data_IF_355427507629
#
_entry.id   IF_355427507629
#
_cell.length_a   1.000
_cell.length_b   1.000
_cell.length_c   1.000
_cell.angle_alpha   90.00
_cell.angle_beta   90.00
_cell.angle_gamma   90.00
#
_symmetry.space_group_name_H-M   'P 1'
#
loop_
_entity.id
_entity.type
_entity.pdbx_description
1 polymer ?
#
# COMPACT_ATOMS: atom_id res chain seq x y z
N UNK A 1 -4.02 -28.56 19.10
CA UNK A 1 -2.66 -27.65 18.17
C UNK A 1 -2.92 -26.03 17.55
N UNK A 2 -2.22 -25.42 17.76
CA UNK A 2 -1.73 -23.54 17.29
C UNK A 2 -1.71 -24.15 15.78
N UNK A 3 -2.34 -22.70 15.23
CA UNK A 3 -2.32 -22.59 14.00
C UNK A 3 -1.27 -21.34 14.16
N UNK A 4 -0.37 -20.96 13.38
CA UNK A 4 0.07 -19.85 13.31
C UNK A 4 0.33 -19.47 11.79
N UNK A 5 -0.50 -18.32 11.21
CA UNK A 5 -0.80 -17.94 9.61
C UNK A 5 -0.60 -16.40 9.82
N UNK A 6 0.18 -16.30 8.70
CA UNK A 6 0.61 -14.90 8.20
C UNK A 6 0.13 -14.29 6.73
N UNK A 7 -0.50 -13.41 6.68
CA UNK A 7 -0.77 -12.27 5.46
C UNK A 7 -2.13 -13.38 4.75
N UNK A 8 -2.38 -13.95 3.38
CA UNK A 8 -3.04 -14.56 3.34
C UNK A 8 -3.65 -15.62 3.97
N UNK A 9 -2.39 -16.29 4.38
CA UNK A 9 -2.74 -17.74 5.07
C UNK A 9 -3.58 -17.40 6.48
N UNK A 10 -4.15 -16.30 6.62
CA UNK A 10 -5.25 -16.16 8.12
C UNK A 10 -6.44 -16.74 7.17
N UNK A 11 -6.90 -15.93 5.78
CA UNK A 11 -8.18 -16.53 5.23
C UNK A 11 -8.08 -17.81 5.05
N UNK A 12 -7.20 -18.36 4.84
CA UNK A 12 -6.84 -19.98 4.73
C UNK A 12 -7.20 -20.53 6.32
N UNK A 13 -7.05 -19.98 7.05
CA UNK A 13 -6.71 -20.43 8.65
C UNK A 13 -7.93 -20.22 8.64
N UNK A 14 -9.17 -19.33 8.62
CA UNK A 14 -10.40 -19.10 9.05
C UNK A 14 -11.47 -19.94 8.14
N UNK A 15 -10.96 -20.03 6.87
CA UNK A 15 -11.99 -21.40 5.49
C UNK A 15 -11.54 -22.76 6.63
N UNK A 16 -10.33 -23.37 7.19
CA UNK A 16 -9.96 -23.95 7.82
C UNK A 16 -10.97 -24.51 8.97
N UNK A 17 -11.14 -23.30 10.00
CA UNK A 17 -12.01 -23.69 10.84
C UNK A 17 -13.53 -23.41 10.41
N UNK A 18 -13.93 -23.11 9.87
CA UNK A 18 -15.33 -23.72 9.11
C UNK A 18 -15.79 -24.68 8.52
N UNK A 19 -14.78 -25.29 8.24
CA UNK A 19 -14.76 -27.12 8.19
C UNK A 19 -14.67 -27.54 9.17
N UNK A 20 -13.92 -27.48 10.47
CA UNK A 20 -13.65 -28.08 11.79
C UNK A 20 -14.70 -28.05 12.22
N UNK A 21 -15.52 -27.16 12.01
CA UNK A 21 -16.89 -26.74 12.79
C UNK A 21 -17.87 -27.50 12.03
N UNK A 22 -17.95 -27.81 10.89
CA UNK A 22 -18.63 -28.64 10.02
C UNK A 22 -19.12 -30.22 10.59
N UNK A 23 -17.56 -30.69 10.73
CA UNK A 23 -16.88 -31.74 11.33
C UNK A 23 -16.93 -32.10 12.58
N UNK A 24 -17.44 -31.08 13.21
CA UNK A 24 -17.13 -31.21 14.94
C UNK A 24 -15.79 -32.07 15.36
N UNK A 25 -14.88 -30.54 14.95
CA UNK A 25 -13.54 -31.29 15.20
C UNK A 25 -12.50 -29.99 15.93
N UNK A 26 -13.63 -28.70 15.60
CA UNK A 26 -12.78 -27.81 16.75
C UNK A 26 -12.19 -27.80 17.71
N UNK A 27 -12.44 -29.11 18.62
CA UNK A 27 -11.21 -29.42 19.49
C UNK A 27 -10.04 -29.71 19.49
N UNK A 28 -9.61 -29.88 18.29
CA UNK A 28 -8.42 -29.90 17.72
C UNK A 28 -7.56 -28.48 18.10
N UNK A 29 -8.28 -27.35 17.88
CA UNK A 29 -7.44 -26.42 17.63
C UNK A 29 -7.71 -25.50 19.51
N UNK A 30 -6.48 -25.16 19.77
CA UNK A 30 -6.41 -24.37 21.17
C UNK A 30 -6.17 -23.05 20.66
N UNK A 31 -5.72 -22.92 19.63
CA UNK A 31 -5.17 -21.39 19.87
C UNK A 31 -5.05 -21.08 18.01
N UNK A 32 -5.14 -19.75 17.47
CA UNK A 32 -5.09 -19.05 16.51
C UNK A 32 -4.34 -17.69 16.43
N UNK A 33 -3.48 -17.56 15.76
CA UNK A 33 -2.36 -16.47 15.71
C UNK A 33 -2.63 -15.80 14.40
N UNK A 34 -3.08 -15.17 14.06
CA UNK A 34 -3.38 -14.30 12.70
C UNK A 34 -2.02 -13.07 12.70
N UNK A 35 -1.60 -12.97 12.05
CA UNK A 35 0.00 -12.16 11.60
C UNK A 35 -0.38 -11.42 10.75
N UNK A 36 -0.59 -9.97 10.86
CA UNK A 36 -0.23 -9.50 9.68
C UNK A 36 -2.07 -10.14 8.25
N UNK A 37 -2.83 -10.26 8.70
CA UNK A 37 -3.94 -11.17 8.16
C UNK A 37 -4.88 -9.90 7.50
N UNK A 38 -4.97 -9.65 6.18
CA UNK A 38 -6.52 -8.90 5.45
C UNK A 38 -7.02 -9.31 5.56
N UNK A 39 -7.78 -9.64 6.80
CA UNK A 39 -8.83 -10.00 7.25
C UNK A 39 -10.39 -9.86 6.38
N UNK A 40 -10.11 -8.27 5.93
CA UNK A 40 -11.23 -7.72 5.19
C UNK A 40 -10.02 -6.55 4.07
N UNK A 41 -9.49 -7.41 3.37
CA UNK A 41 -8.75 -7.02 2.50
C UNK A 41 -7.83 -5.93 2.59
N UNK A 42 -6.85 -5.16 1.48
CA UNK A 42 -6.03 -4.13 1.47
C UNK A 42 -6.20 -3.27 0.28
N UNK A 43 -6.25 -2.00 0.62
CA UNK A 43 -6.10 -1.10 -0.54
C UNK A 43 -4.92 -0.92 -1.53
N UNK A 44 -3.99 -1.28 -1.29
CA UNK A 44 -2.56 -1.75 -1.77
C UNK A 44 -3.37 -2.23 -3.33
N UNK A 45 -4.28 -3.40 -2.55
CA UNK A 45 -4.59 -4.49 -4.14
C UNK A 45 -5.45 -3.91 -5.10
N UNK A 46 -6.58 -2.51 -5.17
CA UNK A 46 -6.79 -1.49 -5.90
C UNK A 46 -5.92 -1.22 -7.14
N UNK A 47 -4.68 -0.60 -5.73
CA UNK A 47 -4.11 -0.13 -7.04
C UNK A 47 -2.96 -0.99 -8.09
N UNK A 48 -2.85 -1.96 -7.20
CA UNK A 48 -2.20 -2.99 -8.26
C UNK A 48 -2.57 -3.09 -9.53
N UNK A 49 -4.05 -4.02 -9.23
CA UNK A 49 -5.03 -3.92 -9.86
C UNK A 49 -5.48 -3.51 -11.41
N UNK A 50 -5.32 -2.02 -11.14
CA UNK A 50 -5.99 -1.25 -11.52
C UNK A 50 -4.85 -0.28 -12.83
N UNK A 51 -3.70 -0.85 -12.11
CA UNK A 51 -2.50 0.23 -12.72
C UNK A 51 -0.97 -0.70 -12.98
N UNK A 52 -1.49 -1.91 -12.56
CA UNK A 52 0.10 -2.98 -12.14
C UNK A 52 0.88 -2.75 -10.94
N UNK A 53 1.37 -3.58 -10.57
CA UNK A 53 2.28 -3.42 -9.38
C UNK A 53 3.72 -4.26 -9.40
N UNK A 54 4.64 -3.22 -8.95
CA UNK A 54 5.82 -4.12 -8.68
C UNK A 54 5.82 -4.45 -7.48
N UNK A 55 6.10 -5.41 -6.77
CA UNK A 55 6.69 -6.53 -5.50
C UNK A 55 5.60 -6.29 -4.09
N UNK A 56 5.17 -5.61 -3.38
CA UNK A 56 4.54 -6.08 -2.29
C UNK A 56 2.68 -7.09 -2.34
N UNK A 57 2.43 -6.67 -3.32
CA UNK A 57 0.92 -7.14 -3.48
C UNK A 57 0.82 -8.89 -4.25
N UNK A 58 1.76 -9.20 -4.92
CA UNK A 58 1.84 -10.71 -5.90
C UNK A 58 3.35 -11.37 -5.41
N UNK A 59 3.52 -11.08 -4.10
CA UNK A 59 4.64 -12.18 -3.42
C UNK A 59 5.94 -12.02 -3.83
N UNK A 60 6.21 -10.42 -4.22
CA UNK A 60 7.32 -10.58 -5.18
C UNK A 60 8.13 -11.28 -6.42
N UNK A 61 7.05 -11.46 -7.18
CA UNK A 61 7.36 -11.86 -8.69
C UNK A 61 7.98 -10.74 -9.32
N UNK A 62 9.30 -11.41 -9.83
CA UNK A 62 10.24 -10.81 -11.21
C UNK A 62 9.37 -11.11 -12.78
N UNK A 63 7.83 -9.91 -12.34
CA UNK A 63 6.96 -10.08 -13.99
C UNK A 63 6.67 -8.69 -14.12
N UNK A 64 7.15 -8.16 -15.91
CA UNK A 64 6.67 -6.49 -15.84
C UNK A 64 5.28 -6.44 -15.53
N UNK A 65 5.04 -5.20 -15.42
CA UNK A 65 3.50 -4.52 -14.87
C UNK A 65 2.33 -5.18 -15.80
N UNK A 66 2.48 -5.22 -17.00
CA UNK A 66 1.54 -5.84 -18.24
C UNK A 66 1.59 -7.67 -17.60
N UNK A 67 2.42 -8.21 -17.73
CA UNK A 67 2.26 -9.75 -16.93
C UNK A 67 1.63 -9.96 -15.29
N UNK A 68 2.00 -8.33 -14.83
CA UNK A 68 1.23 -8.74 -13.27
C UNK A 68 -0.46 -8.56 -13.36
N UNK A 69 -0.82 -7.38 -14.10
CA UNK A 69 -1.87 -6.59 -14.51
C UNK A 69 -2.99 -8.08 -15.43
N UNK A 70 -1.89 -8.49 -16.15
CA UNK A 70 -3.10 -9.96 -16.79
C UNK A 70 -3.28 -11.33 -15.98
N UNK A 71 -1.80 -11.49 -15.28
CA UNK A 71 -2.18 -12.58 -13.80
C UNK A 71 -3.40 -11.88 -12.98
N UNK A 72 -3.20 -10.88 -12.42
CA UNK A 72 -3.95 -10.04 -11.27
C UNK A 72 -5.73 -10.22 -12.26
N UNK A 73 -5.98 -9.78 -12.98
CA UNK A 73 -7.26 -10.13 -13.71
C UNK A 73 -7.72 -11.04 -13.40
N UNK A 74 -7.03 -12.24 -13.64
CA UNK A 74 -7.37 -13.88 -14.02
C UNK A 74 -7.17 -14.51 -13.31
N UNK A 75 -6.79 -13.93 -11.49
CA UNK A 75 -6.46 -14.72 -10.50
C UNK A 75 -7.68 -14.39 -8.85
N UNK A 76 -8.31 -15.69 -9.05
CA UNK A 76 -9.49 -15.50 -8.09
C UNK A 76 -8.50 -14.81 -6.05
N UNK A 77 -7.96 -15.57 -5.89
CA UNK A 77 -6.95 -15.03 -4.99
C UNK A 77 -6.45 -13.51 -4.73
N UNK A 78 -6.07 -12.96 -5.97
CA UNK A 78 -5.96 -11.44 -5.91
C UNK A 78 -7.44 -9.88 -5.77
N UNK A 79 -8.69 -11.13 -6.26
CA UNK A 79 -9.74 -10.75 -5.87
C UNK A 79 -10.23 -10.60 -4.10
N UNK A 80 -9.69 -11.76 -4.16
CA UNK A 80 -10.09 -12.10 -2.74
C UNK A 80 -9.35 -11.05 -1.37
N UNK A 81 -7.92 -9.93 -1.95
CA UNK A 81 -7.45 -9.16 -1.35
C UNK A 81 -7.81 -8.25 -1.28
N UNK A 82 -8.93 -7.73 -2.35
CA UNK A 82 -9.28 -6.18 -2.02
C UNK A 82 -10.32 -5.90 -0.97
N UNK A 83 -10.52 -4.94 -0.92
CA UNK A 83 -11.43 -4.49 0.73
C UNK A 83 -13.04 -5.21 0.20
N UNK A 84 -12.79 -5.76 1.48
CA UNK A 84 -14.11 -6.04 1.49
C UNK A 84 -15.43 -5.14 1.91
N UNK A 85 -16.92 -5.18 2.04
CA UNK A 85 -17.84 -4.17 2.58
C UNK A 85 -17.58 -3.76 3.69
N UNK A 86 -16.92 -4.80 5.04
CA UNK A 86 -16.56 -4.75 5.85
C UNK A 86 -15.86 -4.09 6.29
N UNK A 87 -15.05 -3.52 5.11
CA UNK A 87 -14.11 -2.73 4.96
C UNK A 87 -14.50 -1.10 5.27
N UNK A 88 -15.56 -1.09 4.41
CA UNK A 88 -16.25 0.45 3.87
C UNK A 88 -17.06 0.80 5.61
N UNK A 89 -17.01 -0.31 6.08
CA UNK A 89 -18.14 -0.10 7.39
C UNK A 89 -17.02 0.46 8.70
N UNK A 90 -15.74 0.60 8.67
CA UNK A 90 -14.96 0.76 9.44
C UNK A 90 -13.89 2.07 9.02
N UNK A 91 -13.88 2.64 7.30
CA UNK A 91 -12.86 3.59 7.38
C UNK A 91 -13.59 4.92 7.65
N UNK A 92 -12.90 5.58 8.47
CA UNK A 92 -13.44 7.33 8.98
C UNK A 92 -13.20 8.37 7.84
N UNK A 93 -12.46 8.11 6.17
CA UNK A 93 -11.92 8.66 5.51
C UNK A 93 -12.88 8.04 4.34
N UNK A 94 -13.30 9.11 2.60
CA UNK A 94 -13.32 8.28 1.87
C UNK A 94 -12.32 7.14 1.40
N UNK A 95 -12.92 6.20 0.31
CA UNK A 95 -11.58 5.78 0.02
C UNK A 95 -11.23 5.34 -1.12
N UNK A 96 -11.80 6.36 -2.14
CA UNK A 96 -11.51 7.05 -2.92
C UNK A 96 -12.23 8.31 -3.27
N UNK A 97 -11.23 9.41 -3.94
CA UNK A 97 -11.79 10.74 -3.77
C UNK A 97 -11.32 11.80 -5.14
N UNK A 98 -12.35 12.00 -5.67
CA UNK A 98 -12.20 12.77 -6.87
C UNK A 98 -12.66 14.02 -7.23
N UNK A 99 -11.02 14.80 -7.48
CA UNK A 99 -10.65 16.46 -7.37
C UNK A 99 -11.00 17.02 -8.97
N UNK A 100 -11.15 16.29 -9.91
CA UNK A 100 -9.76 16.74 -11.29
C UNK A 100 -12.29 17.27 -12.20
N UNK A 101 -11.77 18.22 -13.00
CA UNK A 101 -12.93 18.86 -13.53
C UNK A 101 -12.80 19.32 -14.67
N UNK A 102 -11.35 19.09 -15.13
CA UNK A 102 -11.17 19.46 -16.74
C UNK A 102 -10.31 17.61 -17.45
N UNK A 103 -10.58 16.94 -17.24
CA UNK A 103 -9.65 15.54 -17.44
C UNK A 103 -10.43 14.44 -17.71
N UNK A 104 -10.41 13.53 -17.65
CA UNK A 104 -10.98 11.98 -18.21
C UNK A 104 -11.86 11.92 -16.67
N UNK A 105 -10.95 11.94 -15.11
CA UNK A 105 -11.58 12.11 -14.15
C UNK A 105 -12.86 13.08 -13.99
N UNK A 106 -13.25 13.72 -14.69
CA UNK A 106 -14.50 14.35 -14.81
C UNK A 106 -15.58 13.16 -14.74
N UNK A 107 -15.33 12.39 -15.84
CA UNK A 107 -16.63 11.47 -15.99
C UNK A 107 -16.48 10.42 -14.48
N UNK A 108 -15.26 10.09 -13.45
CA UNK A 108 -15.40 9.47 -12.50
C UNK A 108 -16.61 10.44 -11.52
N UNK A 109 -15.97 11.80 -11.47
CA UNK A 109 -16.78 12.49 -10.23
C UNK A 109 -18.41 12.60 -10.69
N UNK A 110 -18.01 12.67 -12.16
CA UNK A 110 -20.21 12.24 -12.63
C UNK A 110 -20.55 11.09 -12.60
N UNK A 111 -19.89 10.24 -12.24
CA UNK A 111 -20.59 8.79 -12.01
C UNK A 111 -20.80 8.62 -10.46
N UNK A 112 -20.03 9.19 -9.70
CA UNK A 112 -19.89 8.59 -8.39
C UNK A 112 -19.97 9.66 -7.72
N UNK A 113 -19.39 10.57 -7.30
CA UNK A 113 -19.84 11.87 -7.25
C UNK A 113 -18.62 12.57 -6.51
N UNK A 114 -18.55 13.30 -5.21
CA UNK A 114 -17.05 13.58 -5.03
C UNK A 114 -15.98 12.85 -4.45
N UNK A 115 -16.75 11.33 -3.51
CA UNK A 115 -15.89 10.14 -3.01
C UNK A 115 -16.58 8.86 -3.33
N UNK A 116 -16.13 8.01 -3.30
CA UNK A 116 -16.49 6.32 -2.66
C UNK A 116 -16.38 5.90 -1.84
N UNK A 117 -17.25 5.89 -0.87
CA UNK A 117 -17.23 5.83 0.13
C UNK A 117 -18.28 4.07 0.85
N UNK A 118 -19.11 3.91 -0.05
CA UNK A 118 -19.96 2.53 -0.37
C UNK A 118 -19.31 1.35 -1.27
N UNK A 119 -19.57 0.15 -0.61
CA UNK A 119 -19.07 -1.05 -1.37
C UNK A 119 -19.68 -1.23 -2.75
N UNK A 120 -20.63 -1.19 -3.04
CA UNK A 120 -21.49 -1.00 -4.15
C UNK A 120 -21.35 -0.12 -5.57
N UNK A 121 -20.90 1.01 -5.01
CA UNK A 121 -20.37 1.72 -5.86
C UNK A 121 -19.10 2.07 -6.36
N UNK A 122 -18.22 1.10 -5.30
CA UNK A 122 -16.90 0.84 -5.63
C UNK A 122 -16.85 -0.62 -6.40
N UNK A 123 -17.39 -1.27 -6.56
CA UNK A 123 -17.60 -2.54 -7.27
C UNK A 123 -18.06 -2.09 -8.44
N UNK A 124 -18.85 -0.83 -8.92
CA UNK A 124 -19.54 -0.21 -10.05
C UNK A 124 -18.19 0.39 -10.61
N UNK A 125 -17.12 1.19 -9.51
CA UNK A 125 -15.94 1.54 -10.29
C UNK A 125 -15.06 0.58 -10.63
N UNK A 126 -14.98 -0.58 -9.84
CA UNK A 126 -14.34 -1.66 -10.35
C UNK A 126 -14.60 -2.15 -11.63
N UNK A 127 -15.52 -2.25 -11.99
CA UNK A 127 -16.02 -2.63 -13.40
C UNK A 127 -16.16 -1.49 -14.33
N UNK A 128 -16.00 -0.81 -14.28
CA UNK A 128 -16.23 0.57 -15.03
C UNK A 128 -17.77 0.85 -15.50
N UNK A 129 -18.67 0.01 -14.51
CA UNK A 129 -20.17 0.18 -15.20
C UNK A 129 -20.61 1.26 -14.84
N UNK A 130 -20.18 2.42 -13.78
CA UNK A 130 -21.15 3.60 -13.31
C UNK A 130 -20.67 4.87 -14.18
N UNK A 131 -18.74 4.62 -14.89
CA UNK A 131 -18.38 5.62 -15.67
C UNK A 131 -18.33 5.42 -17.05
N UNK A 132 -18.56 3.66 -17.61
CA UNK A 132 -18.33 3.52 -18.68
C UNK A 132 -17.25 3.72 -19.45
N UNK A 133 -15.91 3.53 -19.08
CA UNK A 133 -14.88 3.27 -19.29
C UNK A 133 -14.48 2.42 -19.93
N UNK A 134 -14.04 1.83 -21.26
CA UNK A 134 -13.61 0.68 -21.54
C UNK A 134 -12.66 -0.39 -21.32
N UNK A 135 -12.16 -1.53 -20.96
CA UNK A 135 -11.23 -1.99 -20.76
C UNK A 135 -10.07 -1.68 -21.38
N UNK A 136 -8.56 -0.98 -20.61
CA UNK A 136 -7.83 -0.78 -21.41
C UNK A 136 -6.74 -1.92 -21.87
N UNK A 137 -5.77 -1.30 -22.70
CA UNK A 137 -4.60 -3.06 -23.53
C UNK A 137 -4.07 -3.50 -21.88
N UNK A 138 -3.36 -4.46 -21.56
CA UNK A 138 -2.45 -5.04 -21.02
C UNK A 138 -1.36 -3.98 -20.72
N UNK A 139 -0.61 -3.58 -21.13
CA UNK A 139 -0.14 -2.64 -21.72
C UNK A 139 -0.16 -1.28 -21.24
N UNK A 140 -1.46 -0.54 -21.35
CA UNK A 140 -1.63 0.04 -20.67
C UNK A 140 -1.52 0.75 -19.59
N UNK A 141 -0.90 0.40 -19.06
CA UNK A 141 -0.41 0.62 -17.17
C UNK A 141 -0.90 2.05 -16.67
N UNK A 142 -0.67 3.08 -17.55
CA UNK A 142 -1.75 4.45 -16.69
C UNK A 142 -2.92 4.92 -17.13
N UNK A 143 -4.12 3.80 -17.42
CA UNK A 143 -4.93 3.80 -17.54
C UNK A 143 -5.88 2.66 -16.38
N UNK A 144 -6.98 3.01 -15.70
CA UNK A 144 -7.50 2.20 -14.72
C UNK A 144 -7.89 0.80 -15.33
N UNK A 145 -8.15 -0.72 -15.18
CA UNK A 145 -8.37 -1.51 -15.72
C UNK A 145 -9.57 -1.61 -15.33
N UNK A 146 -10.61 -2.96 -16.13
CA UNK A 146 -11.50 -2.98 -15.60
C UNK A 146 -11.24 -4.13 -14.70
N UNK A 147 -12.16 -4.78 -13.54
CA UNK A 147 -11.87 -5.88 -13.44
C UNK A 147 -13.23 -6.81 -13.58
N UNK A 148 -13.26 -8.34 -13.49
CA UNK A 148 -14.02 -9.08 -13.76
C UNK A 148 -15.51 -9.04 -12.77
N UNK A 149 -16.14 -8.90 -13.18
CA UNK A 149 -17.45 -8.98 -12.38
C UNK A 149 -17.72 -10.28 -11.65
N UNK A 150 -17.56 -11.49 -12.38
CA UNK A 150 -17.47 -12.62 -11.38
C UNK A 150 -16.43 -13.35 -10.65
N UNK A 151 -15.29 -12.77 -11.29
CA UNK A 151 -14.52 -12.93 -10.27
C UNK A 151 -14.72 -11.84 -8.50
N UNK A 152 -15.15 -10.83 -8.73
CA UNK A 152 -15.70 -10.01 -7.81
C UNK A 152 -16.71 -10.13 -6.77
N UNK A 153 -17.54 -10.88 -7.42
CA UNK A 153 -19.08 -11.42 -6.97
C UNK A 153 -18.07 -12.68 -6.31
N UNK A 154 -17.51 -14.05 -6.33
CA UNK A 154 -16.71 -14.84 -5.75
C UNK A 154 -16.34 -14.49 -4.66
N UNK A 155 -15.09 -13.25 -4.86
CA UNK A 155 -14.41 -12.65 -3.39
C UNK A 155 -15.93 -12.01 -2.19
N UNK A 156 -16.73 -11.15 -3.15
CA UNK A 156 -17.94 -10.77 -2.01
C UNK A 156 -18.66 -12.07 -1.33
N UNK A 157 -19.04 -13.32 -1.88
CA UNK A 157 -19.24 -14.32 -1.46
C UNK A 157 -18.57 -15.19 -0.28
N UNK A 158 -16.73 -14.97 -0.95
CA UNK A 158 -16.21 -15.61 0.07
C UNK A 158 -16.07 -14.48 1.62
N UNK A 159 -15.77 -12.80 1.05
CA UNK A 159 -15.59 -12.18 2.37
C UNK A 159 -16.96 -12.24 3.21
N UNK A 160 -18.03 -12.53 2.40
CA UNK A 160 -19.64 -12.20 3.13
C UNK A 160 -19.27 -13.50 4.05
N UNK A 161 -19.01 -14.87 4.17
CA UNK A 161 -18.35 -16.08 4.63
C UNK A 161 -17.53 -15.41 5.93
N UNK A 162 -16.38 -15.04 5.65
CA UNK A 162 -15.00 -15.25 6.33
C UNK A 162 -15.05 -14.17 7.14
N UNK A 163 -15.71 -12.90 6.91
CA UNK A 163 -16.32 -11.35 7.85
C UNK A 163 -16.66 -11.73 8.55
N UNK A 164 -17.94 -13.36 8.75
CA UNK A 164 -19.16 -13.10 9.51
C UNK A 164 -18.30 -14.28 10.47
N UNK A 165 -17.44 -15.14 10.26
CA UNK A 165 -17.14 -15.95 10.83
C UNK A 165 -17.27 -15.85 12.57
N UNK A 166 -17.03 -16.36 13.68
CA UNK A 166 -17.42 -16.07 14.64
C UNK A 166 -16.46 -17.16 15.78
N UNK A 167 -15.03 -16.84 16.10
CA UNK A 167 -14.06 -18.07 16.63
C UNK A 167 -15.06 -18.55 17.83
N UNK A 168 -15.21 -20.26 17.97
CA UNK A 168 -15.86 -20.87 19.03
C UNK A 168 -14.56 -20.31 20.66
N UNK A 169 -15.86 -20.48 21.06
CA UNK A 169 -15.67 -19.66 22.54
C UNK A 169 -14.30 -21.04 22.92
N UNK A 170 -13.99 -22.29 22.70
CA UNK A 170 -13.20 -23.29 23.51
C UNK A 170 -11.92 -22.70 22.33
N UNK A 171 -11.74 -21.99 21.56
CA UNK A 171 -10.40 -21.98 20.60
C UNK A 171 -9.96 -20.40 20.85
N UNK A 172 -8.75 -19.85 21.40
CA UNK A 172 -7.91 -19.06 21.59
C UNK A 172 -7.72 -18.27 20.25
N UNK A 173 -7.92 -16.67 20.01
CA UNK A 173 -7.53 -15.64 19.07
C UNK A 173 -6.87 -14.96 19.10
N UNK A 174 -5.33 -14.54 18.51
CA UNK A 174 -4.91 -13.52 18.90
C UNK A 174 -4.57 -13.40 17.34
N UNK A 175 -4.70 -11.47 17.49
CA UNK A 175 -4.86 -10.68 16.33
C UNK A 175 -3.30 -9.62 16.10
N UNK A 176 -2.31 -9.93 15.21
CA UNK A 176 -1.23 -9.40 15.57
C UNK A 176 -1.18 -8.51 13.78
N UNK A 177 -1.59 -7.24 14.50
CA UNK A 177 -1.16 -5.82 13.17
C UNK A 177 0.55 -5.70 13.48
N UNK A 178 1.11 -4.91 12.25
CA UNK A 178 1.88 -4.05 12.02
C UNK A 178 1.50 -2.67 12.25
N UNK A 179 2.47 -1.67 12.38
CA UNK A 179 1.88 -0.09 13.21
C UNK A 179 3.15 0.24 12.23
N UNK A 180 3.05 1.69 12.19
CA UNK A 180 3.96 3.00 12.16
C UNK A 180 4.66 3.16 10.65
N UNK A 181 3.95 2.08 9.72
CA UNK A 181 4.63 2.05 8.51
C UNK A 181 3.68 2.56 7.24
N UNK A 182 4.46 3.43 6.42
CA UNK A 182 3.37 3.89 5.57
C UNK A 182 2.97 2.67 4.52
N UNK A 183 1.56 2.75 4.77
CA UNK A 183 0.24 1.36 4.76
C UNK A 183 -0.92 2.93 3.62
N UNK A 184 -1.02 2.17 2.02
CA UNK A 184 -2.01 2.86 1.28
C UNK A 184 -3.16 2.68 1.94
N UNK A 185 -4.30 3.76 2.26
CA UNK A 185 -5.06 3.73 2.50
C UNK A 185 -6.23 4.01 1.73
N UNK A 186 -6.31 4.79 0.55
CA UNK A 186 -7.18 4.97 -0.47
C UNK A 186 -6.25 5.67 -2.03
N UNK A 187 -7.41 6.35 -2.46
CA UNK A 187 -6.66 7.21 -3.77
C UNK A 187 -7.30 8.34 -4.19
N UNK A 188 -6.89 9.00 -4.45
CA UNK A 188 -7.29 10.50 -4.75
C UNK A 188 -7.37 10.39 -6.64
N UNK A 189 -8.32 11.09 -6.93
CA UNK A 189 -8.25 11.28 -8.50
C UNK A 189 -8.00 12.39 -8.48
N UNK A 190 -7.12 13.27 -9.34
CA UNK A 190 -7.05 14.83 -8.95
C UNK A 190 -6.75 14.92 -10.81
N UNK A 191 -5.68 16.63 -11.04
CA UNK A 191 -5.78 16.62 -12.14
C UNK A 191 -4.39 17.61 -12.28
N UNK A 192 -3.38 17.63 -13.21
CA UNK A 192 -2.50 18.78 -12.86
C UNK A 192 -2.01 19.47 -14.03
N UNK A 193 -2.44 20.70 -14.00
CA UNK A 193 -2.35 22.05 -14.70
C UNK A 193 -0.80 22.21 -15.29
N UNK A 194 -0.98 21.95 -16.91
CA UNK A 194 0.13 21.37 -17.59
C UNK A 194 0.98 22.85 -17.91
N UNK A 195 2.22 23.08 -17.80
CA UNK A 195 3.29 24.03 -18.50
C UNK A 195 3.89 24.17 -19.87
N UNK A 196 3.90 25.30 -20.81
CA UNK A 196 4.43 25.48 -21.93
C UNK A 196 5.61 25.92 -21.20
N UNK A 197 6.86 25.70 -21.20
CA UNK A 197 8.45 25.42 -20.54
C UNK A 197 8.80 26.07 -21.81
N UNK A 198 9.76 27.58 -21.96
CA UNK A 198 10.56 28.22 -23.30
C UNK A 198 11.65 28.31 -22.79
N UNK A 199 12.79 28.09 -23.89
CA UNK A 199 14.19 28.18 -23.58
C UNK A 199 14.78 29.98 -23.17
N UNK A 200 14.90 30.13 -22.29
CA UNK A 200 15.51 31.32 -22.27
C UNK A 200 16.55 31.78 -21.94
N UNK A 201 18.12 30.40 -22.76
CA UNK A 201 18.93 30.94 -22.73
C UNK A 201 20.22 30.40 -21.49
N UNK A 202 18.86 30.06 -20.65
CA UNK A 202 20.00 29.70 -19.23
C UNK A 202 19.55 28.18 -18.69
N UNK A 203 20.41 27.37 -17.97
CA UNK A 203 20.19 25.90 -17.65
C UNK A 203 18.44 25.60 -17.14
N UNK A 204 18.01 26.76 -16.77
CA UNK A 204 16.33 26.17 -16.08
C UNK A 204 15.42 26.97 -17.32
N UNK A 205 14.62 26.24 -17.90
CA UNK A 205 13.18 27.42 -18.87
C UNK A 205 12.69 27.58 -18.08
N UNK A 206 11.75 28.67 -18.82
CA UNK A 206 10.92 29.53 -17.99
C UNK A 206 9.62 29.08 -18.35
N UNK A 207 8.50 28.48 -17.72
CA UNK A 207 7.26 27.72 -17.51
C UNK A 207 6.09 28.57 -17.29
N UNK A 208 4.86 28.73 -17.96
CA UNK A 208 4.25 29.35 -18.16
C UNK A 208 2.91 28.17 -18.18
N UNK A 209 1.61 28.42 -17.20
CA UNK A 209 0.09 27.47 -17.47
C UNK A 209 -0.03 27.55 -19.28
N UNK A 210 -0.30 26.56 -19.22
CA UNK A 210 -0.82 26.08 -20.46
C UNK A 210 -2.48 26.28 -20.78
N UNK A 211 -3.21 26.08 -19.67
CA UNK A 211 -4.67 26.23 -19.29
C UNK A 211 -5.14 24.42 -19.38
N UNK A 212 -4.00 23.85 -20.27
CA UNK A 212 -4.43 22.13 -20.57
C UNK A 212 -4.43 22.11 -19.41
N UNK A 213 -5.05 20.83 -19.01
CA UNK A 213 -4.63 19.65 -17.82
C UNK A 213 -4.31 18.08 -18.09
N UNK A 214 -3.80 17.79 -17.02
CA UNK A 214 -3.22 15.86 -17.35
C UNK A 214 -3.83 15.02 -15.84
N UNK A 215 -4.34 14.15 -16.10
CA UNK A 215 -5.29 13.09 -15.45
C UNK A 215 -3.77 13.07 -13.73
N UNK A 216 -4.04 12.87 -13.06
CA UNK A 216 -3.15 12.27 -11.78
C UNK A 216 -4.14 11.98 -10.83
N UNK A 217 -3.60 10.37 -10.57
CA UNK A 217 -4.14 9.32 -9.10
C UNK A 217 -2.81 10.11 -8.15
N UNK A 218 -3.30 9.46 -6.95
CA UNK A 218 -2.14 9.43 -5.55
C UNK A 218 -2.88 8.67 -4.70
N UNK A 219 -2.23 7.71 -3.90
CA UNK A 219 -2.14 7.03 -3.04
C UNK A 219 -2.30 7.52 -2.01
N UNK A 220 -3.43 7.63 -1.40
CA UNK A 220 -3.51 8.48 0.41
C UNK A 220 -2.35 6.73 1.43
N UNK A 221 -2.23 7.42 2.37
CA UNK A 221 -1.61 6.78 3.19
C UNK A 221 -1.82 6.69 5.01
N UNK A 222 -1.86 5.79 5.43
CA UNK A 222 -1.69 5.95 6.68
C UNK A 222 -0.56 5.26 7.58
N UNK A 223 -0.38 5.31 9.15
CA UNK A 223 0.76 5.21 9.42
C UNK A 223 -0.03 3.45 10.20
N UNK A 224 -0.99 4.06 10.54
CA UNK A 224 -1.74 2.41 11.10
C UNK A 224 -2.07 1.32 9.99
N UNK A 225 -0.48 0.44 9.65
CA UNK A 225 -0.48 -0.71 9.15
C UNK A 225 1.32 -1.22 9.03
N UNK A 226 1.35 -2.17 7.83
CA UNK A 226 2.33 -2.94 7.87
C UNK A 226 3.25 -2.29 6.48
N UNK A 227 2.49 -1.65 5.89
CA UNK A 227 3.12 -1.29 4.44
C UNK A 227 2.22 -1.85 3.26
N UNK A 228 1.45 -3.46 3.86
CA UNK A 228 0.39 -3.61 3.13
C UNK A 228 -0.86 -3.75 3.32
N UNK A 229 -1.39 -4.39 5.03
CA UNK A 229 -2.47 -4.62 5.91
C UNK A 229 -2.38 -3.28 6.52
N UNK A 230 -3.41 -2.52 6.60
CA UNK A 230 -3.68 -1.00 7.81
C UNK A 230 -4.61 -2.38 8.49
N UNK A 231 -4.11 -1.74 9.97
CA UNK A 231 -4.47 -2.53 11.15
C UNK A 231 -5.86 -2.95 11.96
N UNK A 232 -6.78 -1.63 11.18
CA UNK A 232 -8.45 -2.13 11.06
C UNK A 232 -8.84 -3.58 9.86
N UNK A 233 -7.78 -3.68 9.41
CA UNK A 233 -8.27 -4.73 8.55
C UNK A 233 -7.52 -6.30 9.36
N UNK A 234 -6.19 -5.85 9.67
CA UNK A 234 -5.52 -7.09 10.35
C UNK A 234 -6.29 -7.13 11.61
N UNK A 235 -6.85 -6.07 12.40
CA UNK A 235 -7.49 -6.40 13.53
C UNK A 235 -9.31 -6.54 13.57
N UNK A 236 -9.91 -7.22 12.51
CA UNK A 236 -10.89 -7.27 12.22
C UNK A 236 -12.10 -7.21 13.05
N UNK A 237 -11.59 -8.91 13.87
CA UNK A 237 -12.72 -9.66 14.47
C UNK A 237 -12.29 -8.90 16.39
N UNK A 238 -13.84 -8.75 16.85
CA UNK A 238 -13.94 -7.56 17.89
C UNK A 238 -13.18 -7.82 19.26
N UNK A 239 -12.61 -7.74 20.15
CA UNK A 239 -12.06 -8.37 21.25
C UNK A 239 -13.48 -8.62 21.98
N UNK A 240 -12.55 -9.91 22.54
CA UNK A 240 -13.65 -10.81 23.63
C UNK A 240 -12.76 -11.18 24.54
N UNK A 241 -13.26 -12.43 25.46
CA UNK A 241 -13.28 -13.71 25.85
C UNK A 241 -12.06 -14.12 26.11
N UNK A 242 -12.32 -14.69 24.34
CA UNK A 242 -11.05 -15.22 23.81
C UNK A 242 -10.49 -14.79 22.82
N UNK A 243 -10.93 -13.35 22.19
CA UNK A 243 -10.16 -13.01 21.14
C UNK A 243 -9.11 -11.84 21.56
N UNK A 244 -7.94 -11.89 21.33
CA UNK A 244 -7.11 -10.62 21.96
C UNK A 244 -6.61 -10.06 20.53
N UNK A 245 -6.13 -8.32 20.57
CA UNK A 245 -5.13 -7.79 19.68
C UNK A 245 -4.01 -7.31 20.10
N UNK A 246 -3.27 -7.21 19.14
CA UNK A 246 -1.84 -6.78 20.07
C UNK A 246 -1.33 -5.96 18.41
N UNK A 247 -0.46 -4.94 18.58
CA UNK A 247 0.51 -4.54 17.66
C UNK A 247 1.90 -4.41 17.50
N UNK A 248 2.64 -4.33 16.51
CA UNK A 248 4.02 -4.39 16.43
C UNK A 248 4.21 -3.41 15.79
N UNK A 249 5.14 -2.53 16.46
CA UNK A 249 5.89 -1.21 16.05
C UNK A 249 6.91 -0.91 15.46
N UNK A 250 6.76 -1.35 14.41
CA UNK A 250 7.75 -1.35 12.84
C UNK A 250 8.63 -0.04 12.89
N UNK A 251 7.64 0.95 13.00
CA UNK A 251 8.34 2.34 12.72
C UNK A 251 9.53 2.05 13.27
N UNK A 252 9.60 2.32 15.01
CA UNK A 252 10.63 2.88 15.96
C UNK A 252 11.60 1.58 15.77
N UNK A 253 11.50 0.18 15.81
CA UNK A 253 12.25 -0.89 15.64
C UNK A 253 12.80 -0.63 14.53
N UNK A 254 12.29 -0.23 12.97
CA UNK A 254 13.21 -0.33 11.95
C UNK A 254 14.29 0.96 12.12
N UNK A 255 14.15 1.74 12.41
CA UNK A 255 15.00 3.06 12.99
C UNK A 255 16.47 2.52 13.91
N UNK A 256 15.93 1.27 14.88
CA UNK A 256 16.83 0.62 15.78
C UNK A 256 18.30 -0.10 14.88
N UNK A 257 16.97 -0.99 14.52
CA UNK A 257 17.71 -2.23 13.94
C UNK A 257 18.43 -2.33 12.21
N UNK A 258 19.30 -2.99 11.62
CA UNK A 258 19.97 -2.39 10.45
C UNK A 258 19.11 -2.77 9.15
N UNK A 259 18.00 -4.01 9.49
CA UNK A 259 17.28 -4.65 8.62
C UNK A 259 15.67 -4.18 9.07
N UNK A 260 14.95 -3.51 7.98
CA UNK A 260 13.49 -2.73 8.16
C UNK A 260 12.43 -4.40 7.58
N UNK A 261 11.82 -4.07 9.12
CA UNK A 261 10.78 -5.30 9.03
C UNK A 261 9.19 -4.47 8.28
N UNK A 262 8.66 -5.44 7.44
CA UNK A 262 7.26 -4.63 6.87
C UNK A 262 6.38 -6.29 6.81
N UNK A 263 5.26 -5.98 6.03
CA UNK A 263 4.58 -7.29 6.06
C UNK A 263 5.16 -8.25 5.23
N UNK A 264 5.96 -8.26 4.38
CA UNK A 264 6.54 -9.47 3.99
C UNK A 264 7.19 -10.65 4.84
N UNK A 265 8.31 -9.71 5.80
CA UNK A 265 9.57 -10.08 6.81
C UNK A 265 8.88 -9.79 7.99
N UNK A 266 7.78 -9.85 8.05
CA UNK A 266 7.15 -9.37 9.78
C UNK A 266 7.73 -10.42 11.02
N UNK A 267 7.49 -11.36 10.11
CA UNK A 267 7.94 -13.05 11.21
C UNK A 267 9.22 -13.34 11.35
N UNK A 268 10.01 -12.42 10.70
CA UNK A 268 11.49 -12.41 10.78
C UNK A 268 11.99 -11.45 12.12
N UNK A 269 10.73 -10.84 12.89
CA UNK A 269 11.22 -9.97 13.76
C UNK A 269 11.46 -10.41 15.32
N UNK A 270 12.80 -10.93 15.84
CA UNK A 270 13.08 -11.48 16.58
C UNK A 270 11.62 -11.27 18.00
N UNK A 271 11.47 -10.26 18.61
CA UNK A 271 10.57 -9.72 19.48
C UNK A 271 9.07 -10.21 19.46
N UNK A 272 8.51 -10.34 17.75
CA UNK A 272 7.49 -10.78 17.64
C UNK A 272 7.37 -12.59 17.62
N UNK A 273 8.59 -13.14 17.13
CA UNK A 273 8.88 -14.52 17.36
C UNK A 273 8.90 -15.16 18.75
N UNK A 274 9.61 -14.03 19.49
CA UNK A 274 9.28 -14.44 21.01
C UNK A 274 7.65 -14.53 21.35
N UNK A 275 7.03 -12.75 20.98
CA UNK A 275 5.96 -13.13 21.68
C UNK A 275 5.10 -14.33 20.98
N UNK A 276 5.11 -14.96 20.24
CA UNK A 276 4.51 -16.17 19.36
C UNK A 276 4.94 -17.02 20.27
N UNK A 277 6.49 -17.71 20.20
CA UNK A 277 6.82 -18.25 21.06
C UNK A 277 6.15 -18.55 22.52
N UNK A 278 6.45 -17.38 23.19
CA UNK A 278 5.23 -16.88 24.68
C UNK A 278 3.78 -17.43 24.79
N UNK A 279 3.27 -17.34 23.30
CA UNK A 279 1.86 -17.82 23.48
C UNK A 279 1.71 -19.36 23.40
N UNK A 280 2.82 -20.14 22.26
CA UNK A 280 2.77 -21.43 21.64
C UNK A 280 3.13 -21.94 22.95
N UNK A 281 4.08 -21.68 24.07
CA UNK A 281 4.25 -22.44 25.26
C UNK A 281 3.65 -22.15 26.78
N UNK A 282 2.36 -21.25 26.42
CA UNK A 282 1.44 -20.73 27.34
C UNK A 282 2.65 -19.87 28.60
N UNK A 283 3.30 -19.22 28.35
CA UNK A 283 4.39 -18.61 29.16
C UNK A 283 3.27 -17.20 29.40
N UNK A 284 2.98 -16.67 30.69
CA UNK A 284 2.67 -15.42 31.17
C UNK A 284 4.13 -14.67 31.60
N UNK A 285 3.53 -13.23 31.17
CA UNK A 285 5.32 -12.39 31.74
C UNK A 285 4.64 -10.96 30.78
N UNK A 286 5.56 -10.15 30.48
CA UNK A 286 5.83 -8.67 29.89
C UNK A 286 5.29 -8.69 28.56
N UNK A 287 5.26 -7.96 27.76
CA UNK A 287 4.90 -8.03 26.64
C UNK A 287 6.48 -8.08 25.98
N UNK A 288 7.06 -8.51 25.24
CA UNK A 288 8.30 -8.54 24.25
C UNK A 288 8.36 -6.70 24.06
N UNK A 289 9.62 -6.07 23.97
CA UNK A 289 9.56 -4.90 23.16
C UNK A 289 9.14 -4.55 21.61
N UNK A 290 9.07 -3.61 22.05
CA UNK A 290 8.30 -3.29 20.05
C UNK A 290 6.26 -3.70 20.35
N UNK A 291 6.30 -4.86 21.17
CA UNK A 291 4.75 -5.41 20.98
C UNK A 291 4.15 -4.81 21.91
N UNK A 292 2.81 -4.41 21.90
CA UNK A 292 1.34 -3.42 22.25
C UNK A 292 0.29 -4.46 22.38
N UNK A 293 -0.04 -4.15 23.35
CA UNK A 293 -1.94 -4.45 23.23
C UNK A 293 -2.80 -2.82 23.17
N UNK A 294 -2.26 -2.15 22.61
CA UNK A 294 -3.45 -0.95 22.62
C UNK A 294 -2.60 -0.42 21.66
N UNK A 295 -3.57 0.07 20.66
CA UNK A 295 -2.86 1.00 19.41
C UNK A 295 -2.20 1.67 19.95
N UNK A 296 -0.39 1.98 19.05
CA UNK A 296 -0.04 3.24 19.72
C UNK A 296 -0.24 4.51 19.27
N UNK A 297 -1.21 5.28 20.09
CA UNK A 297 -1.88 6.68 19.36
C UNK A 297 -1.02 7.59 19.43
N UNK A 298 0.27 7.75 18.97
CA UNK A 298 1.27 8.51 19.32
C UNK A 298 1.36 9.97 17.96
N UNK A 299 0.27 9.83 17.71
CA UNK A 299 -0.07 11.15 16.35
C UNK A 299 0.63 12.11 16.73
N UNK A 300 0.83 12.73 17.79
CA UNK A 300 1.01 14.37 18.04
C UNK A 300 2.36 14.25 18.29
N UNK A 301 3.53 13.23 18.39
CA UNK A 301 5.08 13.56 18.37
C UNK A 301 5.64 12.53 17.35
N UNK A 302 4.49 11.73 16.22
CA UNK A 302 4.90 11.23 14.98
C UNK A 302 5.96 11.95 14.44
N UNK A 303 7.00 11.78 14.28
CA UNK A 303 7.31 12.71 12.96
C UNK A 303 7.21 12.77 11.77
N UNK A 304 6.90 13.75 11.28
CA UNK A 304 6.46 14.17 9.62
C UNK A 304 7.07 12.82 8.83
N UNK A 305 6.37 12.76 7.48
CA UNK A 305 6.82 12.63 6.29
C UNK A 305 7.35 12.92 5.12
N UNK A 306 8.47 13.07 4.70
CA UNK A 306 8.14 13.41 3.27
C UNK A 306 7.91 12.53 2.26
N UNK A 307 7.15 12.73 1.15
CA UNK A 307 6.24 12.03 0.30
C UNK A 307 6.64 12.66 -0.99
N UNK A 308 7.00 12.07 -2.02
CA UNK A 308 7.42 12.09 -3.39
C UNK A 308 6.67 11.48 -4.31
N UNK A 309 6.00 12.48 -4.89
CA UNK A 309 6.06 11.48 -6.21
C UNK A 309 6.08 12.03 -7.60
N UNK A 310 6.67 11.51 -8.89
CA UNK A 310 7.08 11.56 -9.66
C UNK A 310 6.66 10.75 -10.86
N UNK A 311 6.34 12.03 -11.87
CA UNK A 311 5.56 11.76 -13.03
C UNK A 311 6.56 11.28 -14.01
N UNK A 312 6.91 10.72 -14.83
CA UNK A 312 8.26 10.16 -16.05
C UNK A 312 7.92 10.44 -16.71
N UNK A 313 9.34 10.65 -17.64
CA UNK A 313 10.30 9.10 -17.74
C UNK A 313 11.87 9.65 -16.99
N UNK A 314 11.20 9.24 -15.92
CA UNK A 314 12.39 9.58 -15.06
C UNK A 314 12.25 8.47 -13.99
N UNK A 315 13.33 7.94 -12.80
CA UNK A 315 13.40 6.99 -11.75
C UNK A 315 13.72 8.15 -11.00
N UNK A 316 13.41 7.91 -9.85
CA UNK A 316 13.87 7.96 -8.20
C UNK A 316 15.13 7.16 -7.48
N UNK A 317 15.95 7.70 -7.25
CA UNK A 317 16.59 6.74 -6.10
C UNK A 317 17.03 7.87 -4.59
N UNK A 318 16.78 7.39 -3.68
CA UNK A 318 16.67 7.95 -2.46
C UNK A 318 18.44 7.50 -1.54
N UNK A 319 19.03 8.33 -1.07
CA UNK A 319 20.37 7.85 -0.27
C UNK A 319 20.15 8.43 0.59
N UNK A 320 20.53 7.92 1.76
CA UNK A 320 21.08 8.57 3.40
C UNK A 320 22.84 8.74 3.48
N UNK A 321 22.58 8.92 4.34
CA UNK A 321 24.26 9.91 4.96
C UNK A 321 25.15 8.26 5.07
N UNK A 322 24.39 7.05 5.23
CA UNK A 322 24.90 5.86 5.80
C UNK A 322 25.55 5.21 4.22
N UNK A 323 24.50 5.72 2.98
CA UNK A 323 24.95 5.06 1.81
C UNK A 323 23.78 3.73 1.19
N UNK A 324 22.93 4.12 2.43
CA UNK A 324 21.74 3.09 1.91
C UNK A 324 20.32 3.42 0.69
N UNK A 325 20.18 2.63 0.02
CA UNK A 325 19.49 3.39 -1.32
C UNK A 325 17.87 2.78 -0.99
N UNK A 326 17.37 3.31 -1.32
CA UNK A 326 15.70 3.36 -1.71
C UNK A 326 15.67 3.56 -3.44
N UNK A 327 15.03 2.46 -4.01
CA UNK A 327 15.20 2.86 -5.65
C UNK A 327 14.81 1.65 -6.15
N UNK A 328 14.81 1.56 -8.00
CA UNK A 328 15.22 0.79 -8.66
C UNK A 328 16.63 0.62 -8.71
N UNK A 329 16.93 -1.10 -9.24
CA UNK A 329 18.34 -1.60 -8.56
C UNK A 329 18.35 -2.80 -10.12
N UNK A 330 19.37 -3.14 -10.89
CA UNK A 330 19.81 -3.66 -11.66
C UNK A 330 20.57 -4.92 -11.27
N UNK A 331 19.57 -6.09 -11.12
CA UNK A 331 20.31 -7.55 -10.78
C UNK A 331 20.91 -8.70 -12.49
N UNK A 332 21.72 -9.10 -11.97
CA UNK A 332 22.23 -9.95 -12.97
C UNK A 332 21.86 -11.36 -12.82
N UNK A 333 20.95 -12.17 -13.28
CA UNK A 333 20.72 -13.19 -13.04
C UNK A 333 20.51 -14.69 -14.12
N UNK A 334 21.99 -15.44 -14.46
CA UNK A 334 21.96 -16.46 -15.49
C UNK A 334 22.20 -15.13 -16.64
N UNK A 335 22.71 -14.62 -16.44
CA UNK A 335 23.25 -13.47 -17.64
C UNK A 335 22.01 -12.42 -18.27
N UNK A 336 21.04 -12.36 -17.35
CA UNK A 336 20.11 -11.68 -17.63
C UNK A 336 19.86 -10.78 -17.33
N UNK A 337 19.82 -9.12 -17.36
CA UNK A 337 19.66 -8.07 -16.48
C UNK A 337 18.04 -8.10 -16.15
N UNK A 338 17.49 -7.79 -14.98
CA UNK A 338 16.88 -7.90 -14.41
C UNK A 338 16.41 -6.11 -13.44
N UNK A 339 15.10 -5.37 -13.10
CA UNK A 339 15.28 -4.63 -12.30
C UNK A 339 14.54 -5.21 -11.25
N UNK A 340 14.92 -4.57 -9.97
CA UNK A 340 14.49 -5.07 -8.51
C UNK A 340 14.21 -3.58 -8.07
N UNK A 341 13.32 -3.72 -7.19
CA UNK A 341 13.20 -2.32 -6.18
C UNK A 341 13.60 -2.84 -4.77
N UNK A 342 14.45 -1.78 -4.32
CA UNK A 342 14.91 -1.76 -2.74
C UNK A 342 15.15 -0.75 -2.39
N UNK A 343 14.56 -1.15 -0.36
CA UNK A 343 14.44 -0.28 0.12
C UNK A 343 15.36 -0.30 1.65
N UNK A 344 16.18 0.12 1.12
CA UNK A 344 17.51 0.25 1.99
C UNK A 344 17.73 1.16 3.26
N UNK A 345 16.75 2.55 2.97
CA UNK A 345 16.67 3.63 3.80
C UNK A 345 15.43 2.78 4.92
N UNK A 346 15.72 2.97 6.23
CA UNK A 346 15.04 2.48 7.33
C UNK A 346 13.45 3.36 7.42
N UNK A 347 12.35 2.60 7.15
CA UNK A 347 11.16 3.24 6.95
C UNK A 347 10.94 3.82 6.20
N UNK A 348 11.74 3.62 4.96
CA UNK A 348 11.10 4.10 3.09
C UNK A 348 10.49 3.62 2.91
N UNK A 349 9.94 3.76 1.26
CA UNK A 349 9.37 2.60 0.55
C UNK A 349 9.23 3.46 -1.03
N UNK A 350 9.20 2.34 -1.94
CA UNK A 350 8.91 2.98 -3.00
C UNK A 350 7.89 1.98 -4.03
N UNK A 351 6.79 2.80 -4.13
CA UNK A 351 5.31 2.59 -5.18
C UNK A 351 5.61 2.61 -6.05
N UNK A 352 5.25 2.20 -7.49
CA UNK A 352 5.32 2.22 -8.44
C UNK A 352 3.91 1.72 -8.84
N UNK A 353 3.07 2.32 -9.47
CA UNK A 353 1.68 2.41 -9.78
C UNK A 353 1.89 2.45 -11.73
N UNK A 354 1.17 2.48 -12.92
CA UNK A 354 1.57 2.58 -13.89
C UNK A 354 3.13 3.20 -14.06
N UNK A 355 3.01 4.23 -14.97
CA UNK A 355 4.65 4.85 -15.09
C UNK A 355 4.82 6.50 -14.01
N UNK A 356 4.16 6.15 -12.76
CA UNK A 356 3.76 7.17 -11.87
C UNK A 356 4.99 6.02 -10.42
N UNK A 357 5.50 7.38 -9.86
CA UNK A 357 6.63 6.48 -8.90
C UNK A 357 6.10 7.46 -7.35
N UNK A 358 5.95 6.75 -6.61
CA UNK A 358 5.70 7.28 -5.20
C UNK A 358 6.51 6.55 -4.36
N UNK A 359 7.71 7.82 -3.84
CA UNK A 359 8.58 7.29 -2.81
C UNK A 359 8.65 8.29 -1.24
N UNK A 360 9.01 7.74 -0.32
CA UNK A 360 8.65 8.82 1.10
C UNK A 360 9.88 8.40 2.42
N UNK A 361 10.32 8.79 3.14
CA UNK A 361 10.79 8.07 4.50
C UNK A 361 10.01 9.32 5.67
N UNK A 362 10.98 8.78 6.32
CA UNK A 362 10.84 9.79 8.14
C UNK A 362 11.46 11.02 7.63
N UNK A 363 10.63 12.11 8.26
CA UNK A 363 11.48 13.29 8.56
C UNK A 363 12.46 13.63 9.50
N UNK A 364 13.75 14.83 9.36
CA UNK A 364 14.36 14.61 9.72
C UNK A 364 16.03 13.41 9.47
N UNK A 365 15.45 12.81 8.59
CA UNK A 365 16.92 12.20 7.83
C UNK A 365 17.67 13.12 6.91
N UNK A 366 19.04 13.22 6.41
CA UNK A 366 19.47 13.65 5.22
C UNK A 366 19.26 13.03 4.61
N UNK A 367 18.22 13.29 3.00
CA UNK A 367 18.82 12.39 2.02
C UNK A 367 18.94 12.71 0.81
N UNK A 368 19.59 11.89 -0.01
CA UNK A 368 19.91 12.40 -1.34
C UNK A 368 18.82 12.13 -2.40
N UNK A 369 18.52 12.89 -3.24
CA UNK A 369 17.57 12.46 -4.19
C UNK A 369 17.98 12.48 -5.65
N UNK A 370 18.80 11.50 -6.19
CA UNK A 370 18.71 11.83 -7.63
C UNK A 370 17.88 11.14 -8.50
N UNK A 371 17.56 11.76 -9.49
CA UNK A 371 16.40 11.39 -10.73
C UNK A 371 17.16 11.08 -11.39
N UNK A 372 17.38 9.76 -12.10
CA UNK A 372 17.80 8.99 -13.54
C UNK A 372 16.84 9.08 -15.10
N UNK A 373 17.53 9.59 -15.96
CA UNK A 373 15.90 9.84 -17.46
C UNK A 373 16.78 8.27 -17.95
N UNK A 374 15.15 7.79 -17.85
CA UNK A 374 14.89 6.70 -19.18
C UNK A 374 14.56 7.10 -20.64
N UNK A 375 14.40 8.39 -20.68
CA UNK A 375 13.35 8.90 -21.88
C UNK A 375 13.61 10.31 -22.36
N UNK A 376 12.99 10.94 -23.63
CA UNK A 376 13.05 11.93 -23.52
C UNK A 376 11.47 12.59 -23.42
N UNK A 377 11.61 13.50 -22.68
CA UNK A 377 10.16 14.04 -22.65
C UNK A 377 10.06 15.23 -21.49
N UNK A 378 9.31 15.68 -20.60
CA UNK A 378 8.76 16.23 -19.26
C UNK A 378 8.47 15.79 -18.04
N UNK A 379 8.96 16.14 -17.02
CA UNK A 379 8.76 15.40 -15.86
C UNK A 379 8.28 15.94 -14.80
N UNK A 380 7.47 15.64 -13.85
CA UNK A 380 7.21 16.57 -12.28
C UNK A 380 7.81 15.81 -11.71
N UNK A 381 8.08 16.11 -10.08
CA UNK A 381 8.27 16.26 -9.27
C UNK A 381 7.19 17.01 -8.12
N UNK A 382 6.42 16.10 -7.19
CA UNK A 382 6.34 16.44 -6.08
C UNK A 382 6.90 16.24 -4.64
N UNK A 383 7.02 17.18 -4.03
CA UNK A 383 8.19 16.88 -2.63
C UNK A 383 7.00 17.78 -1.85
N UNK A 384 6.34 16.65 -0.87
CA UNK A 384 5.31 17.25 -0.22
C UNK A 384 5.55 16.52 1.61
N UNK A 385 5.73 17.31 2.71
CA UNK A 385 5.25 17.52 4.38
C UNK A 385 4.53 16.63 4.75
N UNK A 386 4.23 15.46 5.04
CA UNK A 386 3.29 14.86 5.75
C UNK A 386 2.88 14.49 6.86
N UNK A 387 2.03 14.94 7.90
CA UNK A 387 2.01 15.01 9.20
C UNK A 387 1.03 13.39 9.43
N UNK A 388 1.23 12.67 9.76
CA UNK A 388 0.48 11.55 10.43
C UNK A 388 -0.33 12.10 11.56
N UNK A 389 -2.03 11.67 11.09
CA UNK A 389 -2.79 12.10 11.85
C UNK A 389 -3.69 10.51 12.17
N UNK A 390 -4.69 10.61 13.41
CA UNK A 390 -5.50 8.79 13.63
C UNK A 390 -6.17 8.67 12.17
N UNK A 391 -6.64 9.47 11.23
CA UNK A 391 -7.21 8.91 9.81
C UNK A 391 -6.38 9.00 9.03
N UNK A 392 -5.51 9.32 9.01
CA UNK A 392 -4.32 9.28 7.54
C UNK A 392 -3.57 10.44 7.56
N UNK A 393 -3.30 11.09 6.60
CA UNK A 393 -2.16 11.94 6.69
C UNK A 393 -2.39 13.18 6.60
N UNK A 394 -2.34 14.95 7.30
CA UNK A 394 -2.03 15.82 6.33
C UNK A 394 -1.20 16.82 6.02
N UNK A 395 -1.18 17.52 4.86
CA UNK A 395 -0.28 17.93 4.31
C UNK A 395 0.04 18.90 4.80
N UNK A 396 1.65 19.29 5.62
CA UNK A 396 1.96 20.54 6.07
C UNK A 396 2.55 21.57 4.82
N UNK A 397 3.07 21.00 4.33
CA UNK A 397 3.79 21.69 2.93
C UNK A 397 4.27 20.56 1.81
N UNK A 398 3.92 21.92 0.62
CA UNK A 398 4.43 21.02 -0.84
C UNK A 398 5.41 22.23 -1.77
N UNK A 399 6.53 21.39 -2.42
CA UNK A 399 6.54 21.75 -3.61
C UNK A 399 6.21 21.14 -4.99
N UNK A 400 6.45 21.77 -5.91
CA UNK A 400 6.21 21.19 -7.32
C UNK A 400 7.18 21.80 -8.66
N UNK A 401 8.17 20.67 -8.55
CA UNK A 401 8.75 21.04 -10.12
C UNK A 401 8.23 20.51 -11.23
N UNK A 402 7.72 21.44 -11.78
CA UNK A 402 6.43 21.00 -12.69
C UNK A 402 7.17 20.73 -14.21
N UNK A 403 6.78 20.02 -14.77
CA UNK A 403 7.10 20.02 -16.44
C UNK A 403 8.41 20.59 -17.09
N UNK A 404 9.71 19.89 -16.12
CA UNK A 404 10.84 20.06 -16.45
C UNK A 404 11.17 19.34 -17.73
N UNK A 405 12.09 19.59 -18.35
CA UNK A 405 12.55 18.95 -19.71
C UNK A 405 13.27 17.30 -18.85
N UNK A 406 13.53 16.42 -19.61
CA UNK A 406 13.72 15.45 -19.39
C UNK A 406 14.49 14.26 -20.66
N UNK A 407 16.00 14.10 -20.72
CA UNK A 407 15.99 13.15 -21.62
C UNK A 407 16.77 11.96 -21.11
N UNK A 408 17.39 10.59 -21.60
CA UNK A 408 18.20 9.31 -21.08
C UNK A 408 19.61 9.73 -20.49
N UNK A 409 20.08 10.72 -21.05
CA UNK A 409 20.97 11.83 -20.39
C UNK A 409 21.17 12.63 -19.11
N UNK A 410 19.68 12.52 -18.33
CA UNK A 410 19.13 13.50 -17.60
C UNK A 410 19.06 13.25 -16.22
N UNK A 411 20.68 13.60 -15.13
CA UNK A 411 20.70 13.31 -14.01
C UNK A 411 20.21 14.75 -13.09
N UNK A 412 19.27 14.38 -12.65
CA UNK A 412 18.83 15.67 -11.45
C UNK A 412 19.45 15.37 -10.08
N UNK A 413 19.52 16.35 -8.90
CA UNK A 413 20.15 15.87 -7.70
C UNK A 413 19.28 16.93 -6.85
N UNK A 414 19.03 16.60 -5.61
CA UNK A 414 18.41 17.23 -4.80
C UNK A 414 18.58 16.65 -3.48
N UNK A 415 19.31 17.89 -2.76
CA UNK A 415 19.58 17.47 -1.25
C UNK A 415 18.66 17.78 -0.36
N UNK A 416 17.83 17.14 0.77
CA UNK A 416 16.74 17.39 1.47
C UNK A 416 17.81 17.16 3.18
N UNK A 417 17.80 18.22 3.52
CA UNK A 417 18.11 18.45 5.09
C UNK A 417 17.77 18.72 6.12
#
# INVERSE_FOLDING_TARGET
MTIVAHSNGGLLAKSLMMELEKSGATDKIDKIIFVATPQIGTPVALLAMLYGYDEPALAGTLISQEDARTLAENMPGAYGLLPSEEYFDRIENPFISFSSENTRYESFKDAYGDDIDDFDEWKDFLTGDGDGRGEPENSEVDWENTLRENLLDEATEMHNRLDSWIPPENVEVIQIAGWGLDTVSGVEYSEQEKYDCFPTGGKVPSCVKSGEYAPTYQPQFTVDGDKTVVAPSALMIPENGNVKRYWVDLYISNKIFTVGREHKNILEFSYLQEFISNIIANKSGDLPEYIKDSRPDDYANASSRLRMSLYSPLDIHLYDEKGNHTGPKKIEINGQEYEVFEEGIPNSYYYQFGERKYVGFGSGENVRVELEGYGAGTYTLKVEEAQPISGGEETVSAIVFANLPTTEETIAVLEID
#
